data_IF_744755562579
#
_entry.id   IF_744755562579
#
_cell.length_a   1.000
_cell.length_b   1.000
_cell.length_c   1.000
_cell.angle_alpha   90.00
_cell.angle_beta   90.00
_cell.angle_gamma   90.00
#
_symmetry.space_group_name_H-M   'P 1'
#
loop_
_entity.id
_entity.type
_entity.pdbx_description
1 polymer ?
2 non-polymer ?
3 non-polymer ?
4 non-polymer ?
5 water ?
#
# COMPACT_ATOMS: atom_id res chain seq x y z
N UNK A 26 19.57 -7.31 10.57
CA UNK A 26 18.21 -7.75 10.80
C UNK A 26 17.64 -8.53 9.64
N UNK A 27 16.45 -9.11 9.85
CA UNK A 27 15.78 -9.92 8.85
C UNK A 27 14.47 -9.26 8.48
N UNK A 28 14.31 -8.92 7.20
CA UNK A 28 13.13 -8.23 6.69
C UNK A 28 12.34 -9.21 5.82
N UNK A 29 11.06 -9.37 6.12
CA UNK A 29 10.16 -10.17 5.31
C UNK A 29 9.36 -9.26 4.40
N UNK A 30 9.55 -9.42 3.09
CA UNK A 30 8.86 -8.63 2.09
C UNK A 30 7.69 -9.45 1.57
N UNK A 31 6.46 -8.99 1.86
CA UNK A 31 5.25 -9.66 1.41
C UNK A 31 4.75 -8.97 0.14
N UNK A 32 4.62 -9.74 -0.93
CA UNK A 32 4.28 -9.21 -2.22
C UNK A 32 5.20 -9.75 -3.29
N UNK A 33 5.03 -9.30 -4.53
CA UNK A 33 5.88 -9.80 -5.61
C UNK A 33 7.34 -9.41 -5.41
N UNK A 34 8.22 -10.13 -6.08
CA UNK A 34 9.65 -9.87 -5.98
C UNK A 34 10.00 -8.57 -6.67
N UNK A 35 10.87 -7.78 -6.05
CA UNK A 35 11.34 -6.51 -6.60
C UNK A 35 12.84 -6.43 -6.31
N UNK A 36 13.65 -6.66 -7.35
CA UNK A 36 15.10 -6.62 -7.18
C UNK A 36 15.56 -5.30 -6.57
N UNK A 37 15.04 -4.18 -7.09
CA UNK A 37 15.44 -2.87 -6.59
C UNK A 37 15.16 -2.75 -5.09
N UNK A 38 14.02 -3.27 -4.64
CA UNK A 38 13.68 -3.16 -3.22
C UNK A 38 14.52 -4.12 -2.39
N UNK A 39 14.76 -5.32 -2.90
CA UNK A 39 15.68 -6.25 -2.25
C UNK A 39 17.06 -5.62 -2.14
N UNK A 40 17.59 -5.13 -3.27
CA UNK A 40 18.92 -4.51 -3.25
C UNK A 40 18.96 -3.31 -2.32
N UNK A 41 17.90 -2.51 -2.31
CA UNK A 41 17.87 -1.35 -1.42
C UNK A 41 17.87 -1.78 0.04
N UNK A 42 16.96 -2.68 0.41
CA UNK A 42 16.93 -3.18 1.78
C UNK A 42 18.24 -3.88 2.13
N UNK A 43 18.77 -4.69 1.21
CA UNK A 43 20.07 -5.31 1.41
C UNK A 43 21.21 -4.31 1.42
N UNK A 44 20.96 -3.07 0.96
CA UNK A 44 21.98 -2.04 1.04
C UNK A 44 22.30 -1.69 2.49
N UNK A 45 21.32 -1.80 3.38
CA UNK A 45 21.52 -1.56 4.80
C UNK A 45 22.02 -2.82 5.53
N UNK A 46 22.56 -3.78 4.80
CA UNK A 46 23.14 -4.99 5.39
C UNK A 46 22.11 -5.79 6.19
N UNK A 47 20.85 -5.68 5.81
CA UNK A 47 19.79 -6.52 6.36
C UNK A 47 19.53 -7.70 5.44
N UNK A 48 19.00 -8.77 6.02
CA UNK A 48 18.61 -9.94 5.26
C UNK A 48 17.18 -9.78 4.77
N UNK A 49 16.94 -10.18 3.52
CA UNK A 49 15.64 -10.00 2.87
C UNK A 49 15.14 -11.35 2.40
N UNK A 50 13.93 -11.71 2.84
CA UNK A 50 13.21 -12.86 2.32
C UNK A 50 11.88 -12.38 1.74
N UNK A 51 11.44 -13.02 0.67
CA UNK A 51 10.26 -12.59 -0.08
C UNK A 51 9.25 -13.73 -0.13
N UNK A 52 7.97 -13.35 -0.07
CA UNK A 52 6.88 -14.32 -0.10
C UNK A 52 5.62 -13.61 -0.57
N UNK A 53 4.88 -14.24 -1.49
CA UNK A 53 3.71 -13.62 -2.09
C UNK A 53 2.46 -14.48 -1.99
N UNK A 54 2.52 -15.62 -1.32
CA UNK A 54 1.37 -16.52 -1.20
C UNK A 54 0.70 -16.36 0.15
N UNK A 55 -0.42 -17.05 0.31
CA UNK A 55 -1.13 -17.03 1.58
C UNK A 55 -0.22 -17.52 2.70
N UNK A 56 -0.27 -16.83 3.83
CA UNK A 56 0.68 -17.04 4.93
C UNK A 56 -0.10 -17.51 6.15
N UNK A 57 0.15 -18.75 6.56
CA UNK A 57 -0.51 -19.30 7.74
C UNK A 57 0.12 -18.73 9.01
N UNK A 58 -0.65 -18.80 10.10
CA UNK A 58 -0.21 -18.21 11.37
C UNK A 58 1.11 -18.80 11.83
N UNK A 59 1.29 -20.11 11.63
CA UNK A 59 2.44 -20.84 12.16
C UNK A 59 3.54 -21.03 11.14
N UNK A 60 3.48 -20.34 10.00
CA UNK A 60 4.44 -20.56 8.94
C UNK A 60 5.86 -20.23 9.41
N UNK A 61 6.83 -21.03 8.96
CA UNK A 61 8.23 -20.80 9.28
C UNK A 61 8.82 -19.59 8.57
N UNK A 62 8.10 -19.02 7.60
CA UNK A 62 8.57 -17.81 6.94
C UNK A 62 8.79 -16.68 7.93
N UNK A 63 8.11 -16.73 9.08
CA UNK A 63 8.12 -15.64 10.05
C UNK A 63 9.21 -15.77 11.10
N UNK A 64 9.82 -16.95 11.25
CA UNK A 64 10.83 -17.15 12.28
C UNK A 64 11.97 -16.15 12.12
N UNK A 65 12.27 -15.44 13.20
CA UNK A 65 13.41 -14.52 13.25
C UNK A 65 13.23 -13.35 12.27
N UNK A 66 11.99 -12.91 12.07
CA UNK A 66 11.69 -11.78 11.19
C UNK A 66 11.59 -10.53 12.06
N UNK A 67 12.51 -9.57 11.84
CA UNK A 67 12.52 -8.35 12.63
C UNK A 67 11.46 -7.36 12.17
N UNK A 68 11.20 -7.29 10.87
CA UNK A 68 10.30 -6.29 10.32
C UNK A 68 9.62 -6.86 9.08
N UNK A 69 8.34 -6.57 8.94
CA UNK A 69 7.54 -6.98 7.79
C UNK A 69 7.24 -5.74 6.96
N UNK A 70 7.44 -5.84 5.65
CA UNK A 70 7.09 -4.79 4.71
C UNK A 70 6.12 -5.39 3.71
N UNK A 71 4.89 -4.92 3.71
CA UNK A 71 3.87 -5.37 2.77
C UNK A 71 3.76 -4.35 1.64
N UNK A 72 3.89 -4.83 0.41
CA UNK A 72 3.80 -3.96 -0.76
C UNK A 72 3.28 -4.81 -1.92
N UNK A 73 1.99 -4.63 -2.24
CA UNK A 73 1.38 -5.45 -3.25
C UNK A 73 0.94 -6.81 -2.77
N UNK A 74 1.03 -7.08 -1.47
CA UNK A 74 0.60 -8.36 -0.93
C UNK A 74 -0.92 -8.50 -1.09
N UNK A 75 -1.36 -9.64 -1.60
CA UNK A 75 -2.74 -9.83 -2.01
C UNK A 75 -3.52 -10.72 -1.04
N UNK A 76 -3.17 -10.70 0.24
CA UNK A 76 -3.86 -11.48 1.24
C UNK A 76 -3.91 -10.71 2.55
N UNK A 77 -4.94 -10.99 3.34
CA UNK A 77 -5.09 -10.38 4.65
C UNK A 77 -4.16 -11.09 5.63
N UNK A 78 -3.47 -10.30 6.44
CA UNK A 78 -2.54 -10.83 7.43
C UNK A 78 -3.31 -11.16 8.70
N UNK A 79 -3.10 -12.36 9.23
CA UNK A 79 -3.90 -12.84 10.34
C UNK A 79 -3.74 -11.92 11.55
N UNK A 80 -4.80 -11.70 12.34
CA UNK A 80 -4.66 -10.83 13.52
C UNK A 80 -3.58 -11.28 14.48
N UNK A 81 -3.31 -12.59 14.57
CA UNK A 81 -2.24 -13.07 15.43
C UNK A 81 -0.88 -12.57 14.96
N UNK A 82 -0.64 -12.63 13.65
CA UNK A 82 0.59 -12.07 13.11
C UNK A 82 0.63 -10.57 13.36
N UNK A 83 -0.49 -9.89 13.13
CA UNK A 83 -0.58 -8.45 13.36
C UNK A 83 -0.10 -8.11 14.77
N UNK A 84 -0.71 -8.74 15.77
CA UNK A 84 -0.34 -8.43 17.16
C UNK A 84 1.09 -8.83 17.46
N UNK A 85 1.60 -9.88 16.82
CA UNK A 85 2.99 -10.28 17.02
C UNK A 85 3.93 -9.22 16.50
N UNK A 86 3.68 -8.71 15.29
CA UNK A 86 4.52 -7.70 14.67
C UNK A 86 3.93 -6.30 14.81
N UNK A 87 3.08 -6.09 15.82
CA UNK A 87 2.56 -4.75 16.10
C UNK A 87 3.70 -3.77 16.27
N UNK A 88 3.64 -2.67 15.53
CA UNK A 88 4.68 -1.64 15.48
C UNK A 88 5.92 -2.10 14.72
N UNK A 89 5.91 -3.32 14.14
CA UNK A 89 7.02 -3.81 13.35
C UNK A 89 6.57 -4.30 11.98
N UNK A 90 5.37 -3.93 11.55
CA UNK A 90 4.83 -4.34 10.26
C UNK A 90 4.17 -3.13 9.61
N UNK A 91 4.67 -2.74 8.44
CA UNK A 91 4.14 -1.60 7.71
C UNK A 91 3.63 -2.09 6.35
N UNK A 92 2.68 -1.34 5.81
CA UNK A 92 2.15 -1.62 4.48
C UNK A 92 2.28 -0.36 3.63
N UNK A 93 2.73 -0.55 2.39
CA UNK A 93 2.82 0.55 1.43
C UNK A 93 1.53 0.54 0.61
N UNK A 94 0.67 1.52 0.85
CA UNK A 94 -0.66 1.58 0.25
C UNK A 94 -0.73 2.82 -0.64
N UNK A 95 -1.06 2.60 -1.91
CA UNK A 95 -1.06 3.71 -2.87
C UNK A 95 -2.39 4.45 -2.81
N UNK A 96 -2.78 4.89 -1.62
CA UNK A 96 -3.92 5.77 -1.45
C UNK A 96 -3.63 6.74 -0.33
N UNK A 97 -4.42 7.82 -0.29
CA UNK A 97 -4.31 8.81 0.78
C UNK A 97 -5.33 8.42 1.86
N UNK A 98 -4.92 7.57 2.77
CA UNK A 98 -5.81 7.12 3.83
C UNK A 98 -6.25 8.32 4.67
N UNK A 99 -7.44 8.27 5.29
CA UNK A 99 -8.37 7.13 5.37
C UNK A 99 -9.17 6.83 4.11
N UNK A 100 -8.92 7.56 3.02
CA UNK A 100 -9.70 7.36 1.80
C UNK A 100 -9.16 6.19 1.00
N UNK A 101 -10.08 5.45 0.38
CA UNK A 101 -9.73 4.36 -0.54
C UNK A 101 -8.91 3.28 0.15
N UNK A 102 -9.40 2.83 1.30
CA UNK A 102 -8.90 1.59 1.88
C UNK A 102 -9.24 0.42 0.97
N UNK A 103 -8.37 -0.57 0.96
CA UNK A 103 -8.67 -1.83 0.29
C UNK A 103 -8.22 -1.83 -1.16
N UNK A 104 -9.09 -2.28 -2.05
CA UNK A 104 -8.73 -2.65 -3.40
C UNK A 104 -8.91 -1.50 -4.39
N UNK A 105 -8.05 -1.50 -5.41
CA UNK A 105 -8.14 -0.56 -6.53
C UNK A 105 -8.21 0.89 -6.07
N UNK A 106 -7.33 1.32 -5.17
CA UNK A 106 -7.43 2.70 -4.66
C UNK A 106 -7.27 3.76 -5.73
N UNK A 107 -6.35 3.56 -6.68
CA UNK A 107 -6.14 4.55 -7.74
C UNK A 107 -7.43 4.79 -8.51
N UNK A 108 -8.06 3.71 -8.97
CA UNK A 108 -9.33 3.84 -9.69
C UNK A 108 -10.38 4.55 -8.85
N UNK A 109 -10.54 4.12 -7.59
CA UNK A 109 -11.59 4.69 -6.75
C UNK A 109 -11.32 6.13 -6.39
N UNK A 110 -10.04 6.54 -6.30
CA UNK A 110 -9.75 7.93 -5.98
C UNK A 110 -10.31 8.86 -7.05
N UNK A 111 -10.48 8.35 -8.28
CA UNK A 111 -11.11 9.13 -9.34
C UNK A 111 -12.62 8.90 -9.40
N UNK A 112 -13.06 7.63 -9.31
CA UNK A 112 -14.48 7.35 -9.34
C UNK A 112 -15.24 8.12 -8.27
N UNK A 113 -14.64 8.30 -7.10
CA UNK A 113 -15.28 9.00 -5.99
C UNK A 113 -14.67 10.36 -5.72
N UNK A 114 -13.77 10.83 -6.59
CA UNK A 114 -13.22 12.18 -6.51
C UNK A 114 -12.73 12.48 -5.09
N UNK A 115 -11.86 11.62 -4.60
CA UNK A 115 -11.32 11.72 -3.25
C UNK A 115 -9.87 12.17 -3.29
N UNK A 116 -9.28 12.49 -2.14
CA UNK A 116 -7.85 12.77 -2.10
C UNK A 116 -7.05 11.65 -2.73
N UNK A 117 -5.92 12.01 -3.32
CA UNK A 117 -5.07 11.07 -4.05
C UNK A 117 -3.65 11.16 -3.50
N UNK A 118 -3.05 9.99 -3.31
CA UNK A 118 -1.70 9.95 -2.76
C UNK A 118 -1.35 8.56 -2.28
N UNK A 119 -0.29 8.49 -1.49
CA UNK A 119 0.26 7.23 -1.03
C UNK A 119 0.51 7.34 0.46
N UNK A 120 0.35 6.21 1.16
CA UNK A 120 0.46 6.19 2.61
C UNK A 120 1.29 4.99 3.03
N UNK A 121 2.22 5.22 3.95
CA UNK A 121 2.89 4.16 4.69
C UNK A 121 2.26 4.14 6.07
N UNK A 122 1.72 2.99 6.45
CA UNK A 122 1.00 2.86 7.71
C UNK A 122 1.34 1.54 8.36
N UNK A 123 1.34 1.55 9.69
CA UNK A 123 1.48 0.31 10.44
C UNK A 123 0.30 -0.60 10.12
N UNK A 124 0.57 -1.90 10.12
CA UNK A 124 -0.44 -2.91 9.84
C UNK A 124 -1.15 -3.25 11.13
N UNK A 125 -2.48 -3.25 11.09
CA UNK A 125 -3.31 -3.64 12.21
C UNK A 125 -4.39 -4.59 11.71
N UNK A 126 -5.19 -5.12 12.63
CA UNK A 126 -6.36 -5.89 12.24
C UNK A 126 -7.28 -4.99 11.42
N UNK A 127 -7.86 -5.56 10.37
CA UNK A 127 -8.63 -4.76 9.44
C UNK A 127 -7.77 -4.24 8.30
N UNK A 128 -8.43 -3.99 7.17
CA UNK A 128 -7.73 -3.71 5.92
C UNK A 128 -7.43 -2.22 5.83
N UNK A 129 -6.14 -1.87 5.99
CA UNK A 129 -5.65 -0.51 5.75
C UNK A 129 -6.22 0.49 6.75
N UNK A 130 -6.33 0.08 8.01
CA UNK A 130 -6.86 0.93 9.06
C UNK A 130 -5.85 1.27 10.14
N UNK A 131 -4.57 0.87 9.98
CA UNK A 131 -3.59 1.10 11.01
C UNK A 131 -3.10 2.54 11.07
N UNK A 132 -2.26 2.81 12.07
CA UNK A 132 -1.75 4.14 12.30
C UNK A 132 -0.97 4.63 11.08
N UNK A 133 -1.12 5.91 10.77
CA UNK A 133 -0.43 6.51 9.63
C UNK A 133 0.97 6.93 10.05
N UNK A 134 1.97 6.49 9.29
CA UNK A 134 3.36 6.88 9.52
C UNK A 134 3.63 8.15 8.75
N UNK A 135 3.47 8.09 7.43
CA UNK A 135 3.65 9.26 6.57
C UNK A 135 2.75 9.11 5.35
N UNK A 136 2.24 10.24 4.88
CA UNK A 136 1.46 10.28 3.65
C UNK A 136 2.06 11.33 2.72
N UNK A 137 1.68 11.23 1.45
CA UNK A 137 2.07 12.23 0.47
C UNK A 137 0.97 12.34 -0.56
N UNK A 138 0.45 13.54 -0.76
CA UNK A 138 -0.52 13.78 -1.81
C UNK A 138 0.16 13.67 -3.16
N UNK A 139 -0.52 13.06 -4.12
CA UNK A 139 -0.06 12.94 -5.49
C UNK A 139 -1.10 13.58 -6.38
N UNK A 140 -0.72 14.62 -7.10
CA UNK A 140 -1.63 15.25 -8.02
C UNK A 140 -1.62 14.53 -9.37
N UNK A 141 -2.57 14.89 -10.22
CA UNK A 141 -2.69 14.33 -11.55
C UNK A 141 -2.88 15.46 -12.54
N UNK A 142 -2.87 15.10 -13.83
CA UNK A 142 -2.93 16.08 -14.90
C UNK A 142 -4.08 15.74 -15.84
N UNK A 143 -4.41 16.71 -16.68
CA UNK A 143 -5.57 16.58 -17.56
C UNK A 143 -5.50 15.30 -18.39
N UNK A 144 -4.34 15.03 -18.99
CA UNK A 144 -4.18 13.91 -19.91
C UNK A 144 -3.59 12.68 -19.23
N UNK A 145 -3.84 12.52 -17.93
CA UNK A 145 -3.39 11.33 -17.22
C UNK A 145 -4.32 10.16 -17.49
N UNK A 146 -3.74 8.96 -17.49
CA UNK A 146 -4.48 7.71 -17.54
C UNK A 146 -4.32 6.99 -16.22
N UNK A 147 -5.11 5.93 -16.04
CA UNK A 147 -4.94 5.08 -14.87
C UNK A 147 -3.53 4.49 -14.83
N UNK A 148 -2.92 4.25 -15.99
CA UNK A 148 -1.57 3.73 -16.03
C UNK A 148 -0.56 4.76 -15.55
N UNK A 149 -0.61 5.97 -16.11
CA UNK A 149 0.36 6.99 -15.74
C UNK A 149 0.17 7.44 -14.29
N UNK A 150 -1.07 7.48 -13.80
CA UNK A 150 -1.29 7.84 -12.41
C UNK A 150 -0.82 6.72 -11.48
N UNK A 151 -1.11 5.46 -11.84
CA UNK A 151 -0.60 4.34 -11.06
C UNK A 151 0.92 4.36 -11.01
N UNK A 152 1.57 4.58 -12.16
CA UNK A 152 3.02 4.62 -12.17
C UNK A 152 3.55 5.77 -11.32
N UNK A 153 2.88 6.92 -11.35
CA UNK A 153 3.30 8.03 -10.51
C UNK A 153 3.12 7.69 -9.04
N UNK A 154 2.00 7.08 -8.68
CA UNK A 154 1.81 6.61 -7.31
C UNK A 154 2.91 5.64 -6.91
N UNK A 155 3.19 4.66 -7.79
CA UNK A 155 4.23 3.68 -7.50
C UNK A 155 5.58 4.37 -7.27
N UNK A 156 5.97 5.26 -8.17
CA UNK A 156 7.23 5.98 -7.99
C UNK A 156 7.22 6.79 -6.71
N UNK A 157 6.09 7.44 -6.40
CA UNK A 157 6.02 8.28 -5.21
C UNK A 157 6.14 7.45 -3.93
N UNK A 158 5.37 6.37 -3.83
CA UNK A 158 5.41 5.57 -2.60
C UNK A 158 6.76 4.87 -2.47
N UNK A 159 7.34 4.44 -3.59
CA UNK A 159 8.67 3.85 -3.54
C UNK A 159 9.72 4.89 -3.18
N UNK A 160 9.59 6.10 -3.72
CA UNK A 160 10.45 7.21 -3.30
C UNK A 160 10.18 7.56 -1.84
N UNK A 161 8.90 7.64 -1.46
CA UNK A 161 8.55 7.97 -0.08
C UNK A 161 9.10 6.93 0.89
N UNK A 162 9.02 5.65 0.52
CA UNK A 162 9.51 4.60 1.40
C UNK A 162 11.01 4.71 1.62
N UNK A 163 11.76 4.97 0.53
CA UNK A 163 13.21 5.08 0.67
C UNK A 163 13.61 6.31 1.47
N UNK A 164 12.81 7.38 1.41
CA UNK A 164 13.11 8.57 2.20
C UNK A 164 13.03 8.29 3.69
N UNK A 165 11.98 7.58 4.11
CA UNK A 165 11.71 7.39 5.53
C UNK A 165 12.14 6.02 6.06
N UNK A 166 12.52 5.09 5.19
CA UNK A 166 12.96 3.79 5.68
C UNK A 166 14.15 3.89 6.63
N UNK A 167 15.19 4.70 6.35
CA UNK A 167 16.27 4.83 7.34
C UNK A 167 15.78 5.23 8.71
N UNK A 168 14.71 6.02 8.79
CA UNK A 168 14.14 6.40 10.07
C UNK A 168 13.24 5.30 10.62
N UNK A 169 12.45 4.66 9.75
CA UNK A 169 11.55 3.59 10.19
C UNK A 169 12.37 2.38 10.63
N UNK A 170 13.47 2.09 9.93
CA UNK A 170 14.24 0.89 10.24
C UNK A 170 14.78 0.91 11.67
N UNK A 171 14.96 2.10 12.24
CA UNK A 171 15.47 2.25 13.60
C UNK A 171 14.37 2.56 14.61
N UNK A 172 13.12 2.28 14.27
CA UNK A 172 12.00 2.53 15.15
C UNK A 172 11.98 3.95 15.67
N UNK A 173 12.38 4.89 14.81
CA UNK A 173 12.51 6.29 15.19
C UNK A 173 11.21 7.08 15.03
N UNK A 174 10.12 6.43 14.60
CA UNK A 174 8.87 7.12 14.34
C UNK A 174 7.71 6.35 14.95
N UNK A 175 6.72 7.09 15.41
CA UNK A 175 5.44 6.54 15.85
C UNK A 175 4.33 7.13 15.00
N UNK A 176 3.33 6.31 14.69
CA UNK A 176 2.22 6.75 13.87
C UNK A 176 1.13 7.43 14.68
N UNK A 177 0.27 8.15 13.97
CA UNK A 177 -0.89 8.78 14.58
C UNK A 177 -2.11 7.94 14.22
N UNK A 178 -3.16 7.93 15.04
CA UNK A 178 -4.33 7.09 14.73
C UNK A 178 -4.98 7.52 13.42
N UNK A 179 -5.38 6.54 12.63
CA UNK A 179 -6.01 6.82 11.36
C UNK A 179 -7.43 7.37 11.60
N UNK A 180 -7.75 8.58 11.15
CA UNK A 180 -9.10 9.10 11.37
C UNK A 180 -10.16 8.19 10.76
N UNK A 181 -11.19 7.90 11.54
CA UNK A 181 -12.34 7.18 11.01
C UNK A 181 -13.00 7.99 9.90
N UNK A 182 -13.74 7.29 9.06
CA UNK A 182 -14.31 7.90 7.87
C UNK A 182 -13.57 7.47 6.62
N UNK A 183 -13.29 8.40 5.72
CA UNK A 183 -12.64 8.03 4.47
C UNK A 183 -13.54 7.11 3.68
N UNK A 184 -12.95 6.05 3.14
CA UNK A 184 -13.72 5.12 2.32
C UNK A 184 -13.00 3.77 2.28
N UNK A 185 -13.73 2.76 1.81
CA UNK A 185 -13.21 1.41 1.71
C UNK A 185 -13.87 0.72 0.52
N UNK A 186 -13.11 -0.11 -0.18
CA UNK A 186 -13.62 -0.77 -1.37
C UNK A 186 -13.10 -2.21 -1.46
N UNK A 187 -13.96 -3.10 -1.94
CA UNK A 187 -13.61 -4.47 -2.24
C UNK A 187 -13.36 -4.62 -3.74
N UNK A 188 -12.70 -5.72 -4.10
CA UNK A 188 -12.37 -5.95 -5.50
C UNK A 188 -13.61 -5.96 -6.38
N UNK A 189 -14.68 -6.57 -5.90
CA UNK A 189 -15.91 -6.67 -6.69
C UNK A 189 -16.62 -5.32 -6.83
N UNK A 190 -16.30 -4.35 -5.97
CA UNK A 190 -17.03 -3.08 -5.98
C UNK A 190 -16.91 -2.37 -7.33
N UNK A 191 -15.82 -2.60 -8.06
CA UNK A 191 -15.59 -1.89 -9.31
C UNK A 191 -16.27 -2.53 -10.51
N UNK A 192 -16.87 -3.70 -10.34
CA UNK A 192 -17.47 -4.40 -11.48
C UNK A 192 -18.49 -3.52 -12.20
N UNK A 193 -19.26 -2.73 -11.45
CA UNK A 193 -20.27 -1.86 -12.05
C UNK A 193 -19.67 -0.73 -12.87
N UNK A 194 -18.36 -0.53 -12.82
CA UNK A 194 -17.72 0.58 -13.51
C UNK A 194 -16.69 0.15 -14.55
N UNK A 195 -16.43 -1.15 -14.69
CA UNK A 195 -15.43 -1.60 -15.64
C UNK A 195 -15.76 -1.17 -17.06
N UNK A 196 -17.05 -0.96 -17.36
CA UNK A 196 -17.43 -0.50 -18.69
C UNK A 196 -16.83 0.85 -19.03
N UNK A 197 -16.50 1.67 -18.01
CA UNK A 197 -15.86 2.95 -18.25
C UNK A 197 -14.40 2.80 -18.67
N UNK A 198 -13.77 1.68 -18.32
CA UNK A 198 -12.35 1.48 -18.64
C UNK A 198 -12.24 0.89 -20.05
N UNK A 199 -12.49 1.77 -21.03
CA UNK A 199 -12.49 1.34 -22.42
C UNK A 199 -11.11 0.88 -22.87
N UNK A 200 -10.06 1.59 -22.43
CA UNK A 200 -8.69 1.28 -22.81
C UNK A 200 -7.91 0.58 -21.70
N UNK A 201 -8.61 -0.13 -20.82
CA UNK A 201 -7.94 -0.79 -19.72
C UNK A 201 -7.26 0.23 -18.82
N UNK A 202 -6.01 -0.05 -18.45
CA UNK A 202 -5.24 0.89 -17.66
C UNK A 202 -4.84 2.14 -18.44
N UNK A 203 -4.95 2.10 -19.77
CA UNK A 203 -4.68 3.27 -20.60
C UNK A 203 -5.87 4.20 -20.71
N UNK A 204 -6.92 3.99 -19.93
CA UNK A 204 -8.10 4.84 -19.99
C UNK A 204 -7.77 6.19 -19.35
N UNK A 205 -8.05 7.31 -20.02
CA UNK A 205 -7.88 8.61 -19.36
C UNK A 205 -8.73 8.71 -18.10
N UNK A 206 -8.17 9.33 -17.06
CA UNK A 206 -8.87 9.41 -15.78
C UNK A 206 -10.00 10.43 -15.83
N UNK A 207 -9.95 11.40 -16.74
CA UNK A 207 -10.96 12.44 -16.76
C UNK A 207 -12.36 11.87 -16.94
N UNK A 208 -12.48 10.80 -17.73
CA UNK A 208 -13.77 10.15 -17.96
C UNK A 208 -14.29 9.42 -16.72
N UNK A 209 -13.52 9.38 -15.63
CA UNK A 209 -13.88 8.61 -14.45
C UNK A 209 -14.17 9.47 -13.23
N UNK A 210 -13.92 10.78 -13.29
CA UNK A 210 -14.05 11.62 -12.11
C UNK A 210 -15.47 11.59 -11.60
N UNK A 211 -15.64 11.19 -10.34
CA UNK A 211 -16.91 11.27 -9.67
C UNK A 211 -18.03 10.44 -10.28
N UNK A 212 -17.67 9.52 -11.17
CA UNK A 212 -18.67 8.68 -11.81
C UNK A 212 -19.40 7.77 -10.81
N UNK A 213 -18.89 7.66 -9.58
CA UNK A 213 -19.52 6.83 -8.55
C UNK A 213 -20.24 7.67 -7.50
N UNK A 214 -20.82 8.80 -7.92
CA UNK A 214 -21.52 9.68 -6.99
C UNK A 214 -22.82 10.20 -7.61
#
# INVERSE_FOLDING_TARGET
>A
MHHHHHHHHPDLGTGSENLYFQGAMGKILLLGPERKWLRDFLESFEDEVTQYQDKLDKKSAILNNVDFIISYGYRYIIHPDIVERFKQRAINLHISYLPWNKGADPNLWSFLEDSPKGVTIHYIDSGLDTGEIIVQREVTYYENDTLRTTYERLTQTIEKLFMEYWPLIRLGKIRGIPQPKGGSYHKLKDKEKYLYLLTDGWDTPVQKLIGKAQNNE
#
